data_IF_250696868088
#
_entry.id   IF_250696868088
#
_cell.length_a   1.000
_cell.length_b   1.000
_cell.length_c   1.000
_cell.angle_alpha   90.00
_cell.angle_beta   90.00
_cell.angle_gamma   90.00
#
_symmetry.space_group_name_H-M   'P 1'
#
loop_
_entity.id
_entity.type
_entity.pdbx_description
1 polymer ?
#
# COMPACT_ATOMS: atom_id res chain seq x y z
N UNK A 1 -1.93 13.28 -10.56
CA UNK A 1 -0.46 11.70 -10.75
C UNK A 1 0.46 12.38 -9.45
N UNK A 2 0.58 11.80 -8.00
CA UNK A 2 2.12 12.35 -7.96
C UNK A 2 3.60 11.74 -8.73
N UNK A 3 4.38 12.78 -8.84
CA UNK A 3 5.95 12.49 -9.58
C UNK A 3 6.53 12.26 -8.76
N UNK A 4 6.89 11.14 -8.30
CA UNK A 4 7.72 10.22 -7.94
C UNK A 4 9.15 10.46 -8.57
N UNK A 5 10.32 11.85 -8.49
CA UNK A 5 11.67 11.85 -9.28
C UNK A 5 12.25 10.89 -8.73
N UNK A 6 13.22 10.47 -9.32
CA UNK A 6 14.01 9.52 -8.92
C UNK A 6 15.59 10.12 -8.42
N UNK A 7 15.17 10.40 -7.34
CA UNK A 7 16.10 11.65 -6.58
C UNK A 7 15.54 11.82 -5.07
N UNK A 8 15.01 10.71 -3.85
CA UNK A 8 14.69 10.87 -3.00
C UNK A 8 16.19 10.08 -2.33
N UNK A 9 17.14 11.35 -1.85
CA UNK A 9 18.33 10.47 -1.18
C UNK A 9 18.30 9.69 -0.29
N UNK A 10 19.07 8.43 0.25
CA UNK A 10 19.40 7.72 0.94
C UNK A 10 19.26 7.85 2.51
N UNK A 11 18.82 8.98 2.63
CA UNK A 11 18.51 9.55 4.30
C UNK A 11 17.19 10.17 4.49
N UNK A 12 16.24 9.04 3.81
CA UNK A 12 14.69 10.02 3.84
C UNK A 12 14.08 8.88 4.80
N UNK A 13 13.98 9.21 6.29
CA UNK A 13 12.68 8.40 7.31
C UNK A 13 11.27 8.79 6.79
N UNK A 14 10.81 7.33 7.41
CA UNK A 14 9.29 7.38 7.41
C UNK A 14 8.99 8.72 8.07
N UNK A 15 9.37 9.48 9.04
CA UNK A 15 9.19 10.63 9.71
C UNK A 15 9.50 11.56 8.97
N UNK A 16 10.14 12.30 8.39
CA UNK A 16 10.31 12.89 7.24
C UNK A 16 9.13 13.27 6.46
N UNK A 17 8.39 12.17 5.27
CA UNK A 17 7.39 12.20 4.77
C UNK A 17 5.97 12.64 5.65
N UNK A 18 5.99 11.87 6.82
CA UNK A 18 4.79 12.19 7.55
C UNK A 18 4.83 13.92 7.93
N UNK A 19 6.18 14.52 8.19
CA UNK A 19 6.12 15.79 8.58
C UNK A 19 5.92 16.56 7.39
N UNK A 20 6.32 16.11 5.88
CA UNK A 20 6.19 16.70 4.60
C UNK A 20 4.64 16.63 4.57
N UNK A 21 3.68 15.62 4.91
CA UNK A 21 2.48 15.79 4.31
C UNK A 21 1.76 16.61 5.77
N UNK A 22 2.05 16.74 6.88
CA UNK A 22 1.56 17.62 7.64
C UNK A 22 1.65 19.01 7.38
N UNK A 23 2.53 19.25 6.91
CA UNK A 23 3.33 20.49 6.72
C UNK A 23 2.40 20.87 5.55
N UNK A 24 2.29 20.14 4.65
CA UNK A 24 1.74 20.41 3.41
C UNK A 24 0.12 20.81 3.93
N UNK A 25 -0.42 19.86 4.53
CA UNK A 25 -2.16 19.90 4.92
C UNK A 25 -2.17 21.43 5.72
N UNK A 26 -1.26 21.86 6.98
CA UNK A 26 -1.62 22.87 7.35
C UNK A 26 -1.36 23.73 6.60
N UNK A 27 0.00 24.09 5.90
CA UNK A 27 0.33 25.36 5.05
C UNK A 27 -0.37 25.74 3.98
N UNK A 28 -0.82 24.99 3.41
CA UNK A 28 -1.64 24.47 1.80
C UNK A 28 -3.34 24.27 2.65
N UNK A 29 -3.76 23.71 3.11
CA UNK A 29 -5.34 22.95 3.15
C UNK A 29 -5.58 24.05 4.51
N UNK A 30 -5.19 24.60 5.14
CA UNK A 30 -5.51 25.12 6.90
C UNK A 30 -6.01 24.14 7.65
N UNK A 31 -5.56 23.08 7.52
CA UNK A 31 -5.77 21.69 8.55
C UNK A 31 -4.82 21.70 9.34
N UNK A 32 -5.06 22.58 10.77
CA UNK A 32 -4.38 22.57 11.98
C UNK A 32 -4.21 21.23 12.76
N UNK A 33 -4.53 19.63 12.80
CA UNK A 33 -4.84 18.91 13.19
C UNK A 33 -4.61 17.91 11.67
N UNK A 34 -4.45 16.64 11.96
CA UNK A 34 -4.66 15.65 11.22
C UNK A 34 -5.82 14.34 12.25
N UNK A 35 -6.53 13.96 11.14
CA UNK A 35 -7.08 12.84 11.81
C UNK A 35 -7.17 12.17 12.57
N UNK A 36 -6.29 11.22 12.39
CA UNK A 36 -4.81 10.47 12.98
C UNK A 36 -3.83 10.63 13.32
N UNK A 37 -3.02 9.17 13.80
CA UNK A 37 -1.52 9.77 13.78
C UNK A 37 -1.40 9.16 12.50
N UNK A 38 -0.10 9.65 11.51
CA UNK A 38 0.40 9.26 10.35
C UNK A 38 0.86 7.65 10.53
N UNK A 39 0.62 6.99 9.23
CA UNK A 39 1.56 5.82 9.30
C UNK A 39 2.15 6.14 8.11
N UNK A 40 3.18 5.83 8.30
CA UNK A 40 4.21 5.96 7.30
C UNK A 40 5.45 4.46 7.13
N UNK A 41 4.43 3.41 6.52
CA UNK A 41 5.30 1.92 6.79
C UNK A 41 6.19 2.01 5.53
N UNK A 42 7.29 1.58 5.70
CA UNK A 42 8.02 1.00 4.77
C UNK A 42 8.41 0.13 4.75
N UNK A 43 8.79 -1.38 3.91
CA UNK A 43 9.34 -1.94 3.79
C UNK A 43 8.34 -3.32 4.50
N UNK A 44 8.78 -3.79 5.53
CA UNK A 44 7.63 -4.36 6.49
C UNK A 44 7.15 -4.14 7.42
N UNK A 45 7.43 -2.90 7.60
CA UNK A 45 6.82 -1.86 8.60
C UNK A 45 5.04 -1.66 7.82
N UNK A 46 5.13 -2.23 6.54
CA UNK A 46 3.66 -1.40 5.43
C UNK A 46 2.67 -2.33 5.98
N UNK A 47 3.27 -3.66 6.66
CA UNK A 47 2.66 -5.02 7.38
C UNK A 47 1.62 -4.86 8.36
N UNK A 48 2.05 -3.22 9.03
CA UNK A 48 1.79 -3.16 10.17
C UNK A 48 0.46 -2.29 10.78
N UNK A 49 -0.80 -3.02 10.72
CA UNK A 49 -2.15 -1.78 10.47
C UNK A 49 -1.57 -0.60 10.69
N UNK A 50 -1.23 -0.19 12.57
CA UNK A 50 -1.77 0.75 12.81
C UNK A 50 -0.07 1.50 13.54
N UNK A 51 0.60 1.18 12.40
CA UNK A 51 2.18 1.47 13.15
C UNK A 51 2.50 3.58 12.66
N UNK A 52 3.32 4.07 13.55
CA UNK A 52 3.64 5.11 13.70
C UNK A 52 2.81 5.94 14.86
N UNK A 53 2.34 4.91 16.35
CA UNK A 53 2.14 5.29 17.49
C UNK A 53 3.52 5.25 18.34
N UNK A 54 3.48 5.75 19.25
CA UNK A 54 4.74 5.95 20.22
C UNK A 54 5.72 4.79 20.26
N UNK A 55 4.90 3.43 20.07
CA UNK A 55 5.92 2.28 20.24
C UNK A 55 6.76 2.07 18.88
N UNK A 56 6.45 2.42 17.77
CA UNK A 56 7.06 2.22 16.72
C UNK A 56 6.57 3.71 15.68
N UNK A 57 7.71 4.71 15.79
CA UNK A 57 7.22 5.94 15.46
C UNK A 57 7.71 7.04 14.49
N UNK A 58 7.35 5.44 13.30
CA UNK A 58 7.81 6.20 11.83
C UNK A 58 9.49 6.51 12.04
N UNK A 59 10.55 5.51 12.37
CA UNK A 59 11.35 6.15 12.69
C UNK A 59 12.60 5.23 11.85
N UNK A 60 12.05 4.10 10.56
CA UNK A 60 13.19 3.28 9.84
C UNK A 60 13.39 4.58 8.91
N UNK A 61 14.16 3.99 8.02
CA UNK A 61 15.23 4.69 6.98
C UNK A 61 14.49 3.85 6.05
N UNK A 62 13.90 4.67 5.07
CA UNK A 62 12.93 3.92 3.35
C UNK A 62 14.34 3.17 2.59
N UNK A 63 14.44 2.30 2.21
CA UNK A 63 15.50 1.51 1.68
C UNK A 63 15.02 1.59 0.37
N UNK A 64 16.11 1.34 -0.95
CA UNK A 64 16.29 0.78 -2.45
C UNK A 64 15.16 -0.25 -1.87
N UNK A 65 14.04 -0.38 -3.00
CA UNK A 65 13.82 -1.54 -3.41
C UNK A 65 12.47 -1.35 -2.11
N UNK A 66 12.14 -1.09 -0.83
CA UNK A 66 11.16 -1.07 -0.07
C UNK A 66 9.60 -0.46 -0.76
N UNK A 67 8.38 -1.62 -0.40
CA UNK A 67 7.44 -0.87 -0.64
C UNK A 67 6.71 0.16 0.33
N UNK A 68 6.43 1.21 -0.04
CA UNK A 68 5.90 1.89 1.11
C UNK A 68 4.09 2.07 1.09
N UNK A 69 3.81 1.73 2.62
CA UNK A 69 2.11 2.03 2.21
C UNK A 69 1.74 3.38 3.17
N UNK A 70 1.73 4.41 3.01
CA UNK A 70 1.13 5.43 3.45
C UNK A 70 0.22 6.23 3.79
N UNK A 71 -0.63 5.65 4.89
CA UNK A 71 -1.76 5.76 5.42
C UNK A 71 -1.94 7.49 6.70
N UNK A 72 -2.65 8.76 5.84
CA UNK A 72 -2.47 9.96 6.24
C UNK A 72 -3.55 10.52 5.64
N UNK A 73 -4.37 10.75 6.78
CA UNK A 73 -5.41 11.99 6.53
C UNK A 73 -5.27 13.06 6.96
N UNK A 74 -5.69 14.48 6.81
CA UNK A 74 -5.81 15.68 7.44
C UNK A 74 -7.40 16.08 8.01
N UNK A 75 -7.37 17.21 9.23
CA UNK A 75 -8.85 17.35 9.52
C UNK A 75 -8.80 19.03 8.85
N UNK A 76 -9.98 19.14 8.62
CA UNK A 76 -10.49 20.37 8.23
C UNK A 76 -11.72 20.87 8.95
N UNK A 77 -11.53 21.67 9.67
CA UNK A 77 -12.84 21.80 10.54
C UNK A 77 -13.76 20.77 11.46
N UNK A 78 -12.89 19.74 12.29
CA UNK A 78 -13.67 18.47 12.66
C UNK A 78 -14.15 17.69 11.15
N UNK A 79 -13.42 17.79 10.09
CA UNK A 79 -13.97 16.81 9.32
C UNK A 79 -13.10 16.19 9.16
N UNK A 80 -13.20 14.91 9.04
CA UNK A 80 -11.60 13.86 8.66
C UNK A 80 -11.44 13.40 7.13
N UNK A 81 -10.46 13.19 6.77
CA UNK A 81 -10.26 12.76 5.78
C UNK A 81 -9.52 11.13 6.08
N UNK A 82 -9.32 10.35 5.16
CA UNK A 82 -8.28 8.97 6.15
C UNK A 82 -8.25 8.50 4.19
N UNK A 83 -7.16 8.33 3.83
CA UNK A 83 -6.53 8.15 2.51
C UNK A 83 -5.64 6.92 2.59
N UNK A 84 -5.00 5.99 2.12
CA UNK A 84 -3.78 5.17 2.11
C UNK A 84 -3.29 5.42 0.79
N UNK A 85 -1.39 5.67 0.33
CA UNK A 85 -1.17 5.34 -0.65
C UNK A 85 -0.12 4.22 -0.54
N UNK A 86 -0.08 3.11 -1.68
CA UNK A 86 1.19 2.05 -1.86
C UNK A 86 2.02 2.41 -3.06
N UNK A 87 3.03 2.80 -2.85
CA UNK A 87 4.14 2.96 -3.87
C UNK A 87 5.28 2.44 -3.20
N UNK A 88 5.88 1.68 -4.75
CA UNK A 88 7.93 1.58 -4.32
C UNK A 88 8.58 2.89 -4.07
N UNK A 89 9.28 2.49 -3.37
CA UNK A 89 10.22 3.52 -2.90
C UNK A 89 11.21 4.71 -3.96
N UNK A 90 11.82 3.24 -4.58
CA UNK A 90 12.42 3.68 -5.54
C UNK A 90 11.30 4.48 -7.23
N UNK A 91 10.50 3.95 -7.19
CA UNK A 91 9.55 4.98 -8.13
C UNK A 91 9.11 3.36 -8.97
N UNK A 92 9.76 2.31 -9.32
CA UNK A 92 9.65 1.05 -9.80
C UNK A 92 9.49 0.01 -9.14
N UNK A 93 8.09 -0.52 -9.48
CA UNK A 93 7.63 -2.03 -8.77
C UNK A 93 8.28 -2.95 -9.55
N UNK A 94 8.77 -3.97 -8.48
CA UNK A 94 9.33 -5.35 -9.05
C UNK A 94 8.04 -5.95 -9.27
N UNK A 95 8.07 -7.03 -10.38
CA UNK A 95 7.24 -8.21 -10.49
C UNK A 95 5.69 -8.54 -9.51
N UNK A 96 6.94 -9.06 -8.39
CA UNK A 96 5.89 -9.34 -7.04
C UNK A 96 5.32 -8.08 -6.27
N UNK A 97 5.99 -7.07 -6.47
CA UNK A 97 5.13 -5.56 -6.19
C UNK A 97 3.83 -5.21 -6.55
N UNK A 98 4.02 -5.22 -8.17
CA UNK A 98 3.20 -5.46 -8.95
C UNK A 98 1.64 -5.89 -8.95
N UNK A 99 1.99 -7.39 -8.89
CA UNK A 99 1.23 -8.58 -8.66
C UNK A 99 0.09 -8.03 -7.51
N UNK A 100 1.31 -7.99 -6.00
CA UNK A 100 -0.10 -7.75 -4.60
C UNK A 100 -0.57 -6.33 -5.02
N UNK A 101 0.28 -5.43 -5.63
CA UNK A 101 -0.70 -3.80 -5.27
C UNK A 101 -1.90 -4.17 -6.42
N UNK A 102 -1.75 -4.70 -8.24
CA UNK A 102 -2.77 -4.92 -8.62
C UNK A 102 -4.03 -5.77 -8.39
N UNK A 103 -3.73 -6.74 -7.49
CA UNK A 103 -4.67 -7.45 -7.08
C UNK A 103 -5.62 -7.05 -6.13
N UNK A 104 -4.63 -5.84 -5.11
CA UNK A 104 -5.77 -5.06 -4.11
C UNK A 104 -6.47 -3.82 -5.00
N UNK A 105 -5.57 -3.57 -5.91
CA UNK A 105 -6.46 -2.35 -6.63
C UNK A 105 -7.88 -2.92 -7.14
N UNK A 106 -7.82 -3.88 -8.21
CA UNK A 106 -8.83 -3.96 -8.74
C UNK A 106 -9.92 -4.78 -7.19
N UNK A 107 -9.89 -5.32 -6.74
CA UNK A 107 -10.74 -5.51 -5.40
C UNK A 107 -11.04 -4.21 -5.15
N UNK A 108 -10.12 -3.03 -5.01
CA UNK A 108 -11.08 -1.55 -4.42
C UNK A 108 -11.81 -1.06 -5.40
N UNK A 109 -11.94 -1.43 -6.72
CA UNK A 109 -12.26 -0.71 -7.92
C UNK A 109 -13.76 -1.36 -8.06
N UNK A 110 -13.63 -3.39 -7.74
CA UNK A 110 -15.18 -4.23 -7.98
C UNK A 110 -15.60 -3.60 -6.49
N UNK A 111 -15.43 -3.02 -5.32
CA UNK A 111 -15.72 -2.72 -4.32
C UNK A 111 -16.90 -1.38 -4.99
N UNK A 112 -15.76 -0.34 -5.03
CA UNK A 112 -16.80 1.11 -5.49
C UNK A 112 -17.77 0.91 -6.73
N UNK A 113 -17.22 0.39 -7.73
CA UNK A 113 -18.61 -0.28 -8.47
C UNK A 113 -19.99 -1.19 -7.98
N UNK A 114 -19.67 -1.98 -6.73
CA UNK A 114 -21.05 -2.74 -6.42
C UNK A 114 -21.64 -1.48 -4.80
N UNK A 115 -20.74 -0.70 -4.67
CA UNK A 115 -21.67 -0.02 -3.80
C UNK A 115 -22.81 1.26 -4.23
N UNK A 116 -23.61 1.40 -4.13
CA UNK A 116 -24.91 1.73 -4.53
C UNK A 116 -25.81 2.06 -2.94
N UNK A 117 -26.84 2.78 -2.98
CA UNK A 117 -28.10 3.06 -2.34
C UNK A 117 -28.56 1.97 -2.73
N UNK A 118 -29.15 1.72 -1.17
CA UNK A 118 -30.34 0.47 -1.30
C UNK A 118 -29.72 -1.13 -1.43
N UNK A 119 -28.39 -0.67 -1.14
CA UNK A 119 -27.71 -2.38 -2.16
C UNK A 119 -27.22 -2.76 -0.67
N UNK A 120 -27.43 -4.41 0.17
CA UNK A 120 -26.36 -4.27 1.21
C UNK A 120 -24.99 -5.28 0.93
N UNK A 121 -24.29 -4.65 0.41
CA UNK A 121 -22.74 -5.78 0.50
C UNK A 121 -21.81 -5.99 1.25
N UNK A 122 -21.31 -7.17 1.74
CA UNK A 122 -20.48 -6.79 2.25
C UNK A 122 -18.85 -6.52 1.65
N UNK A 123 -18.22 -5.24 1.71
CA UNK A 123 -17.41 -4.84 1.12
C UNK A 123 -16.06 -6.01 1.55
N UNK A 124 -15.82 -6.32 2.38
CA UNK A 124 -14.61 -7.08 3.28
C UNK A 124 -14.63 -8.84 2.16
N UNK A 125 -15.91 -8.68 2.55
CA UNK A 125 -15.94 -10.63 1.52
C UNK A 125 -16.00 -10.34 0.22
N UNK A 126 -16.18 -9.18 -0.43
CA UNK A 126 -16.14 -9.45 -1.46
C UNK A 126 -14.81 -8.69 -2.45
N UNK A 127 -14.37 -8.02 -1.63
CA UNK A 127 -12.74 -7.76 -1.20
C UNK A 127 -11.76 -8.30 -1.60
N UNK A 128 -11.96 -9.66 -0.77
CA UNK A 128 -11.25 -10.69 -0.33
C UNK A 128 -11.36 -11.45 -1.54
N UNK A 129 -12.53 -11.87 -1.88
CA UNK A 129 -12.69 -12.79 -2.81
C UNK A 129 -11.93 -12.60 -4.29
N UNK A 130 -11.78 -11.23 -4.84
CA UNK A 130 -11.53 -10.55 -5.93
C UNK A 130 -9.87 -10.88 -5.28
N UNK A 131 -9.52 -10.52 -4.37
CA UNK A 131 -7.92 -10.45 -4.01
C UNK A 131 -7.52 -12.75 -4.43
N UNK A 132 -8.19 -12.79 -3.87
CA UNK A 132 -7.65 -14.23 -3.74
C UNK A 132 -8.15 -15.19 -5.04
N UNK A 133 -9.07 -14.98 -5.92
CA UNK A 133 -9.04 -15.66 -7.23
C UNK A 133 -7.96 -14.77 -8.00
N UNK A 134 -7.14 -13.86 -7.61
CA UNK A 134 -6.07 -13.48 -8.98
C UNK A 134 -4.88 -14.19 -8.25
N UNK A 135 -5.02 -14.59 -7.14
CA UNK A 135 -3.47 -15.20 -6.62
C UNK A 135 -3.65 -16.49 -6.67
N UNK A 136 -4.75 -17.50 -6.75
CA UNK A 136 -4.89 -18.38 -7.18
C UNK A 136 -4.96 -18.88 -8.62
N UNK A 137 -5.31 -17.95 -9.45
CA UNK A 137 -5.56 -18.29 -11.10
C UNK A 137 -3.24 -17.74 -11.13
N UNK A 138 -2.45 -17.07 -10.59
CA UNK A 138 -1.39 -16.85 -10.45
C UNK A 138 -0.61 -17.88 -10.24
N UNK A 139 -1.05 -18.67 -9.46
CA UNK A 139 -0.43 -19.81 -8.63
C UNK A 139 -0.80 -21.24 -9.64
N UNK A 140 -2.05 -21.08 -10.07
CA UNK A 140 -2.43 -22.11 -11.33
C UNK A 140 -1.44 -21.76 -12.34
N UNK A 141 -1.14 -20.85 -13.42
CA UNK A 141 -0.86 -20.16 -13.90
C UNK A 141 1.09 -20.75 -14.30
N UNK A 142 1.77 -20.44 -12.75
CA UNK A 142 2.96 -20.73 -12.48
C UNK A 142 3.36 -22.04 -11.74
N UNK A 143 2.14 -23.07 -11.67
CA UNK A 143 2.30 -24.32 -11.76
C UNK A 143 2.24 -25.47 -13.19
N UNK A 144 1.15 -24.70 -13.84
CA UNK A 144 1.01 -24.62 -15.29
C UNK A 144 2.54 -24.37 -16.10
N UNK A 145 3.66 -23.56 -16.02
CA UNK A 145 4.20 -23.03 -16.49
C UNK A 145 5.76 -23.74 -16.16
N UNK A 146 5.80 -24.17 -15.06
CA UNK A 146 6.27 -25.27 -14.52
C UNK A 146 6.49 -27.05 -15.43
N UNK A 147 5.17 -26.79 -15.08
CA UNK A 147 4.85 -28.08 -15.87
C UNK A 147 4.99 -28.52 -17.73
N UNK A 148 5.04 -27.25 -18.02
CA UNK A 148 5.27 -26.92 -19.77
C UNK A 148 6.84 -26.48 -19.77
N UNK A 149 7.63 -26.14 -18.81
CA UNK A 149 8.79 -26.04 -18.75
C UNK A 149 9.65 -26.93 -18.02
N UNK A 150 9.32 -27.89 -18.81
CA UNK A 150 10.10 -29.79 -17.89
C UNK A 150 11.18 -29.85 -17.07
N UNK A 151 10.45 -29.40 -15.64
CA UNK A 151 11.91 -29.19 -14.46
C UNK A 151 11.27 -30.83 -14.26
N UNK A 152 12.58 -31.80 -14.31
CA UNK A 152 12.20 -32.52 -13.53
C UNK A 152 13.04 -32.23 -12.11
N UNK A 153 12.35 -32.90 -10.91
CA UNK A 153 12.86 -32.77 -9.77
C UNK A 153 14.41 -32.79 -9.56
N UNK A 154 15.28 -32.24 -9.59
CA UNK A 154 16.29 -32.14 -9.01
C UNK A 154 16.34 -32.97 -7.25
N UNK A 155 16.08 -34.22 -7.56
CA UNK A 155 16.70 -35.10 -6.56
C UNK A 155 17.91 -34.50 -6.01
N UNK A 156 17.76 -34.13 -4.59
CA UNK A 156 18.94 -34.13 -4.14
C UNK A 156 18.82 -35.31 -2.52
N UNK A 157 20.22 -36.01 -2.45
CA UNK A 157 19.68 -37.18 -1.38
C UNK A 157 19.16 -36.98 -0.35
#
# INVERSE_FOLDING_TARGET
>A
MCQCSSGWSVYTTEAILACLFQHYCYTRGGMRHTSYTCICGSGENSSILHYGHAGAPNDKTIEDGDLCLFDMGGEYYCYGSDITCTFPANGRFTAEQRAVYEAVLKASRAVMEAVKPGQQINVLELAAAVILSLVKMEEELYNEEKSSVGYQELGLP
#
